data_IF_001853664168
#
_entry.id   IF_001853664168
#
_cell.length_a   1.000
_cell.length_b   1.000
_cell.length_c   1.000
_cell.angle_alpha   90.00
_cell.angle_beta   90.00
_cell.angle_gamma   90.00
#
_symmetry.space_group_name_H-M   'P 1'
#
loop_
_entity.id
_entity.type
_entity.pdbx_description
1 polymer ?
#
# COMPACT_ATOMS: atom_id res chain seq x y z
N UNK A 1 29.94 19.62 10.54
CA UNK A 1 28.84 18.64 9.58
C UNK A 1 27.50 18.87 9.75
N UNK A 2 27.02 19.91 9.22
CA UNK A 2 25.72 19.90 9.05
C UNK A 2 24.83 18.99 8.75
N UNK A 3 23.63 18.17 9.56
CA UNK A 3 23.30 17.02 8.87
C UNK A 3 22.21 17.47 8.08
N UNK A 4 22.13 16.78 6.66
CA UNK A 4 21.05 17.29 5.45
C UNK A 4 19.69 16.94 5.49
N UNK A 5 19.27 18.54 5.91
CA UNK A 5 17.97 18.83 6.66
C UNK A 5 16.75 18.24 5.81
N UNK A 6 16.84 17.72 4.51
CA UNK A 6 16.09 16.74 3.63
C UNK A 6 15.98 15.36 3.66
N UNK A 7 17.42 14.69 4.21
CA UNK A 7 16.95 13.54 4.66
C UNK A 7 16.87 13.20 6.13
N UNK A 8 16.47 14.37 7.07
CA UNK A 8 15.67 13.90 8.44
C UNK A 8 14.29 14.40 7.95
N UNK A 9 13.75 15.28 7.24
CA UNK A 9 12.40 15.73 7.29
C UNK A 9 11.67 14.43 6.24
N UNK A 10 12.36 13.49 5.36
CA UNK A 10 12.08 12.25 5.07
C UNK A 10 11.73 11.09 5.85
N UNK A 11 12.60 11.36 6.86
CA UNK A 11 12.08 10.24 8.02
C UNK A 11 11.03 10.37 8.51
N UNK A 12 10.86 11.64 8.81
CA UNK A 12 9.22 12.15 9.35
C UNK A 12 7.33 11.78 9.23
N UNK A 13 7.82 11.46 7.66
CA UNK A 13 6.57 11.19 7.14
C UNK A 13 5.72 9.69 6.69
N UNK A 14 6.45 8.74 6.19
CA UNK A 14 6.02 7.38 6.70
C UNK A 14 7.93 6.23 7.19
N UNK A 15 8.15 6.35 8.20
CA UNK A 15 8.56 5.17 9.13
C UNK A 15 8.47 3.49 8.52
N UNK A 16 7.34 3.29 8.32
CA UNK A 16 6.62 1.96 8.71
C UNK A 16 6.47 0.97 7.56
N UNK A 17 6.77 1.11 6.04
CA UNK A 17 6.90 0.47 5.61
C UNK A 17 7.73 -0.36 5.46
N UNK A 18 9.12 0.64 5.66
CA UNK A 18 10.73 0.37 5.33
C UNK A 18 11.15 -1.08 5.85
N UNK A 19 10.54 -1.30 6.99
CA UNK A 19 11.45 -1.96 7.66
C UNK A 19 10.40 -3.97 7.54
N UNK A 20 9.52 -4.17 6.62
CA UNK A 20 9.64 -4.66 6.03
C UNK A 20 9.74 -5.58 4.51
N UNK A 21 11.51 -4.88 4.68
CA UNK A 21 12.49 -4.81 3.13
C UNK A 21 12.68 -6.90 3.36
N UNK A 22 11.84 -7.16 1.99
CA UNK A 22 11.49 -8.50 1.93
C UNK A 22 12.60 -9.62 2.53
N UNK A 23 12.62 -10.61 2.77
CA UNK A 23 13.40 -11.80 3.28
C UNK A 23 15.16 -11.29 2.49
N UNK A 24 15.77 -11.40 3.13
CA UNK A 24 17.48 -10.98 2.57
C UNK A 24 17.38 -12.38 1.65
N UNK A 25 17.28 -12.53 0.62
CA UNK A 25 17.82 -13.30 -0.59
C UNK A 25 19.30 -13.12 -0.32
N UNK A 26 19.79 -14.59 0.52
CA UNK A 26 21.47 -14.55 0.92
C UNK A 26 22.13 -14.66 -0.73
N UNK A 27 22.25 -13.83 -1.39
CA UNK A 27 23.05 -14.21 -2.09
C UNK A 27 23.35 -12.92 -3.41
N UNK A 28 24.52 -12.98 -3.73
CA UNK A 28 25.22 -12.16 -5.21
C UNK A 28 24.19 -12.00 -5.90
N UNK A 29 23.04 -12.53 -6.53
CA UNK A 29 22.14 -12.29 -7.61
C UNK A 29 21.77 -11.27 -8.04
N UNK A 30 22.57 -10.54 -8.83
CA UNK A 30 21.89 -9.86 -9.96
C UNK A 30 20.92 -10.35 -10.81
N UNK A 31 19.92 -9.87 -10.66
CA UNK A 31 18.84 -10.92 -11.44
C UNK A 31 17.93 -9.53 -12.62
N UNK A 32 18.27 -9.65 -13.56
CA UNK A 32 17.24 -8.59 -14.18
C UNK A 32 16.70 -9.23 -15.15
N UNK A 33 15.41 -8.49 -15.52
CA UNK A 33 14.07 -9.16 -15.62
C UNK A 33 13.42 -8.05 -16.57
N UNK A 34 12.67 -8.08 -17.74
CA UNK A 34 11.93 -7.44 -18.27
C UNK A 34 10.64 -7.55 -17.92
N UNK A 35 9.99 -6.13 -17.14
CA UNK A 35 8.59 -6.46 -16.74
C UNK A 35 7.41 -5.41 -17.91
N UNK A 36 6.12 -5.62 -18.24
CA UNK A 36 5.62 -4.92 -18.63
C UNK A 36 4.59 -3.62 -17.55
N UNK A 37 4.55 -4.08 -16.28
CA UNK A 37 3.92 -3.52 -15.37
C UNK A 37 4.83 -3.19 -14.16
N UNK A 38 5.07 -2.25 -13.26
CA UNK A 38 4.10 -0.81 -13.13
C UNK A 38 4.93 -0.04 -14.59
N UNK A 39 5.62 -0.37 -15.27
CA UNK A 39 6.08 0.49 -16.93
C UNK A 39 6.98 -0.28 -17.32
N UNK A 40 6.65 -0.62 -18.72
CA UNK A 40 7.59 -0.99 -19.41
C UNK A 40 8.90 -1.30 -19.91
N UNK A 41 9.64 -2.07 -19.17
CA UNK A 41 11.26 -2.00 -19.15
C UNK A 41 11.95 -3.05 -18.47
N UNK A 42 13.24 -2.59 -18.09
CA UNK A 42 14.04 -3.61 -17.13
C UNK A 42 14.32 -3.28 -16.27
N UNK A 43 14.15 -4.35 -15.20
CA UNK A 43 14.22 -4.40 -13.74
C UNK A 43 15.38 -5.04 -13.13
N UNK A 44 16.43 -4.19 -12.27
CA UNK A 44 17.38 -5.17 -11.39
C UNK A 44 17.23 -5.55 -10.18
N UNK A 45 17.13 -6.70 -9.52
CA UNK A 45 16.99 -6.38 -8.15
C UNK A 45 18.37 -6.52 -7.53
N UNK A 46 18.72 -5.68 -6.84
CA UNK A 46 19.64 -5.37 -5.42
C UNK A 46 20.04 -5.79 -4.47
N UNK A 47 20.41 -7.02 -4.14
CA UNK A 47 20.57 -7.08 -2.65
C UNK A 47 20.52 -5.93 -1.58
N UNK A 48 19.95 -6.47 -0.49
CA UNK A 48 19.70 -5.35 -0.33
C UNK A 48 18.51 -4.07 -0.02
N UNK A 49 18.91 -4.00 -1.40
CA UNK A 49 17.02 -2.70 -1.95
C UNK A 49 16.11 -3.09 -2.43
N UNK A 50 16.27 -4.16 -2.98
CA UNK A 50 15.03 -5.13 -3.68
C UNK A 50 14.75 -4.59 -5.17
N UNK A 51 13.79 -4.47 -5.71
CA UNK A 51 13.67 -4.52 -7.47
C UNK A 51 13.85 -2.93 -7.41
N UNK A 52 14.39 -2.53 -8.67
CA UNK A 52 14.70 -0.89 -9.02
C UNK A 52 14.70 -0.84 -10.83
N UNK A 53 13.65 -0.03 -11.12
CA UNK A 53 13.50 0.17 -12.91
C UNK A 53 15.23 0.43 -13.04
N UNK A 54 15.91 -0.09 -14.14
CA UNK A 54 16.90 0.75 -15.00
C UNK A 54 17.13 1.31 -16.21
N UNK A 55 15.86 0.46 -16.88
CA UNK A 55 15.70 1.02 -18.12
C UNK A 55 14.17 1.26 -18.77
N UNK A 56 13.70 2.05 -18.89
CA UNK A 56 12.51 1.81 -19.53
C UNK A 56 12.23 1.98 -20.92
N UNK A 57 11.47 0.71 -21.29
CA UNK A 57 11.43 0.64 -23.24
C UNK A 57 10.65 2.07 -23.74
N UNK A 58 11.40 2.57 -24.85
CA UNK A 58 11.32 3.58 -25.73
C UNK A 58 11.47 4.88 -25.24
N UNK A 59 12.80 4.78 -23.83
CA UNK A 59 13.99 5.32 -23.55
C UNK A 59 15.31 5.16 -24.47
N UNK A 60 15.63 6.55 -25.05
CA UNK A 60 17.04 6.05 -25.74
C UNK A 60 17.86 6.52 -25.15
N UNK A 61 18.31 6.19 -23.82
CA UNK A 61 19.13 6.21 -22.37
C UNK A 61 18.39 5.06 -21.28
N UNK A 62 19.38 4.65 -20.46
CA UNK A 62 19.05 4.35 -19.14
C UNK A 62 18.92 5.11 -18.30
N UNK A 63 18.39 4.79 -17.16
CA UNK A 63 17.62 5.89 -16.14
C UNK A 63 19.33 5.78 -14.99
N UNK A 64 19.49 7.39 -15.44
CA UNK A 64 20.10 8.17 -14.78
C UNK A 64 20.32 7.68 -13.25
N UNK A 65 19.22 7.55 -12.53
CA UNK A 65 19.04 6.95 -10.73
C UNK A 65 17.76 5.83 -11.38
N UNK A 66 18.35 4.32 -10.80
CA UNK A 66 17.59 3.48 -10.71
C UNK A 66 15.98 3.80 -9.34
N UNK A 67 15.21 3.52 -10.31
CA UNK A 67 13.76 3.85 -9.54
C UNK A 67 13.42 3.13 -8.69
N UNK A 68 13.62 2.63 -7.43
CA UNK A 68 13.09 1.45 -6.35
C UNK A 68 11.40 1.10 -6.40
N UNK A 69 11.32 -0.24 -6.36
CA UNK A 69 9.60 -0.62 -6.21
C UNK A 69 9.60 -1.76 -5.14
N UNK A 70 8.69 -1.23 -4.43
CA UNK A 70 8.17 -2.00 -3.94
C UNK A 70 6.64 -2.85 -3.80
N UNK A 71 6.78 -4.17 -2.96
CA UNK A 71 5.54 -4.74 -3.37
C UNK A 71 4.37 -4.52 -2.26
N UNK A 72 3.88 -3.84 -3.18
CA UNK A 72 2.28 -3.22 -2.09
C UNK A 72 1.46 -4.88 -1.90
N UNK A 73 1.30 -4.67 -0.26
CA UNK A 73 0.46 -5.78 0.08
C UNK A 73 -1.25 -5.42 0.25
N UNK A 74 -1.40 -4.44 -0.51
CA UNK A 74 -2.76 -3.75 -0.60
C UNK A 74 -3.33 -3.95 -2.01
N UNK A 75 -2.45 -3.85 -3.25
CA UNK A 75 -2.79 -3.97 -4.26
C UNK A 75 -2.42 -5.63 -4.83
N UNK A 76 -1.30 -6.51 -4.13
CA UNK A 76 -0.49 -7.16 -4.39
C UNK A 76 0.19 -7.28 -5.67
N UNK A 77 0.82 -6.33 -6.01
CA UNK A 77 1.72 -5.84 -6.98
C UNK A 77 2.91 -5.09 -7.19
N UNK A 78 3.76 -4.62 -7.66
CA UNK A 78 5.25 -4.00 -7.03
C UNK A 78 4.44 -2.34 -7.77
N UNK A 79 5.16 -1.49 -6.84
CA UNK A 79 4.54 -0.17 -7.64
C UNK A 79 5.66 0.48 -7.14
N UNK A 80 6.13 1.52 -7.60
CA UNK A 80 7.26 2.66 -6.94
C UNK A 80 7.36 2.55 -5.96
N UNK A 81 8.20 3.04 -5.08
CA UNK A 81 8.33 3.62 -3.86
C UNK A 81 7.92 5.17 -3.75
N UNK A 82 7.96 6.30 -4.48
CA UNK A 82 7.24 7.22 -4.75
C UNK A 82 5.51 6.95 -4.91
N UNK A 83 5.29 6.15 -5.44
CA UNK A 83 3.74 6.21 -5.85
C UNK A 83 3.42 5.57 -4.36
N UNK A 84 3.95 4.68 -3.73
CA UNK A 84 3.83 3.58 -2.45
C UNK A 84 3.66 4.70 -1.41
N UNK A 85 4.56 6.03 -1.03
CA UNK A 85 4.79 6.60 -0.50
C UNK A 85 2.78 8.26 -0.84
N UNK A 86 2.88 8.46 -2.10
CA UNK A 86 1.98 9.28 -2.20
C UNK A 86 0.74 8.64 -2.24
N UNK A 87 0.12 7.57 -1.99
CA UNK A 87 -0.77 6.94 -1.65
C UNK A 87 -0.90 6.50 -0.72
N UNK A 88 -0.35 7.01 0.34
CA UNK A 88 -0.28 6.89 1.77
C UNK A 88 -0.36 7.90 2.62
N UNK A 89 -1.45 8.25 3.33
CA UNK A 89 -1.72 9.34 4.87
C UNK A 89 -2.16 9.39 5.70
N UNK A 90 -1.90 9.66 7.03
CA UNK A 90 -1.46 9.39 8.69
C UNK A 90 -3.63 10.30 8.73
N UNK A 91 -4.21 9.35 8.88
CA UNK A 91 -5.63 10.30 9.54
C UNK A 91 -5.91 9.65 10.92
N UNK A 92 -6.63 10.60 11.90
CA UNK A 92 -7.02 10.02 13.18
C UNK A 92 -8.65 9.55 13.05
N UNK A 93 -9.27 8.61 13.56
CA UNK A 93 -10.54 8.79 12.91
C UNK A 93 -10.72 7.55 14.50
N UNK A 94 -12.59 7.69 14.41
CA UNK A 94 -13.30 7.18 15.48
C UNK A 94 -13.65 6.06 14.66
N UNK A 95 -12.70 4.97 15.26
CA UNK A 95 -13.07 3.76 14.60
C UNK A 95 -14.88 3.00 15.42
N UNK A 96 -15.28 3.83 16.56
CA UNK A 96 -16.02 3.79 17.05
C UNK A 96 -16.97 4.74 17.74
N UNK A 97 -17.97 4.78 17.68
CA UNK A 97 -18.80 6.14 17.79
C UNK A 97 -18.91 6.56 19.35
N UNK A 98 -18.09 7.82 19.61
CA UNK A 98 -17.87 7.23 21.18
C UNK A 98 -16.60 7.25 21.02
N UNK A 99 -15.46 6.03 21.06
CA UNK A 99 -14.09 5.51 21.31
C UNK A 99 -13.32 6.43 21.12
N UNK A 100 -12.30 6.58 21.68
CA UNK A 100 -11.06 7.51 21.59
C UNK A 100 -10.30 7.41 20.18
N UNK A 101 -10.09 8.56 19.54
CA UNK A 101 -9.59 8.60 17.97
C UNK A 101 -8.36 7.72 18.03
N UNK A 102 -8.57 6.65 16.85
CA UNK A 102 -7.20 5.91 16.55
C UNK A 102 -6.35 6.75 15.45
N UNK A 103 -4.85 6.38 15.60
CA UNK A 103 -4.40 7.08 14.10
C UNK A 103 -4.05 5.89 13.39
N UNK A 104 -4.55 6.02 12.07
CA UNK A 104 -4.52 5.09 11.37
C UNK A 104 -3.90 5.28 9.91
N UNK A 105 -2.89 4.57 9.17
CA UNK A 105 -2.37 4.75 8.06
C UNK A 105 -3.01 4.05 7.10
N UNK A 106 -3.88 5.23 5.94
CA UNK A 106 -4.44 4.76 5.39
C UNK A 106 -4.28 4.76 4.31
N UNK A 107 -4.60 4.47 2.78
CA UNK A 107 -3.77 4.19 1.31
C UNK A 107 -4.82 4.39 0.14
N UNK A 108 -4.57 5.08 -0.59
CA UNK A 108 -5.36 5.46 -1.52
C UNK A 108 -5.10 4.31 -2.40
N UNK A 109 -6.99 3.73 -3.26
CA UNK A 109 -6.87 2.65 -3.91
C UNK A 109 -6.41 3.22 -5.37
N UNK A 110 -6.55 2.49 -6.62
CA UNK A 110 -6.53 2.90 -7.88
C UNK A 110 -7.36 3.38 -8.82
N UNK A 111 -8.70 3.94 -7.52
CA UNK A 111 -9.54 4.55 -8.07
C UNK A 111 -9.73 5.97 -7.91
N UNK A 112 -8.64 6.13 -7.07
CA UNK A 112 -8.20 7.49 -6.79
C UNK A 112 -8.87 8.59 -6.07
N UNK A 113 -9.97 7.36 -5.04
CA UNK A 113 -10.87 8.21 -4.47
C UNK A 113 -11.03 7.55 -3.29
N UNK A 114 -11.08 5.97 -3.22
CA UNK A 114 -11.22 5.11 -1.69
C UNK A 114 -10.13 5.05 -1.15
N UNK A 115 -9.85 4.72 0.18
CA UNK A 115 -9.34 4.62 0.95
C UNK A 115 -9.82 4.10 1.42
N UNK A 116 -8.36 2.60 2.36
CA UNK A 116 -8.17 1.59 3.09
C UNK A 116 -7.35 1.90 4.26
N UNK A 117 -7.61 1.05 5.56
CA UNK A 117 -6.58 1.85 6.88
C UNK A 117 -5.63 0.41 6.72
N UNK A 118 -4.60 0.66 6.04
CA UNK A 118 -3.24 -0.65 5.79
C UNK A 118 -2.69 -0.87 7.25
N UNK A 119 -1.96 0.52 7.78
CA UNK A 119 -1.24 0.06 9.44
C UNK A 119 -2.32 0.87 10.40
N UNK A 120 -2.05 0.47 11.44
CA UNK A 120 -2.30 0.73 12.93
C UNK A 120 -1.15 2.10 13.08
N UNK A 121 -1.54 2.45 14.54
CA UNK A 121 -0.96 3.10 14.67
C UNK A 121 0.87 3.39 14.90
N UNK A 122 1.04 2.13 15.36
CA UNK A 122 2.55 1.73 15.73
C UNK A 122 3.56 0.91 14.36
N UNK A 123 2.13 1.24 13.31
CA UNK A 123 3.18 0.45 11.98
C UNK A 123 2.60 -0.57 11.45
N UNK A 124 2.07 -1.44 12.54
CA UNK A 124 2.04 -3.04 11.95
C UNK A 124 0.65 -2.92 10.77
N UNK A 125 1.29 -4.05 9.75
CA UNK A 125 0.31 -3.89 8.68
C UNK A 125 -1.29 -4.69 9.02
N UNK A 126 -2.34 -3.91 8.89
CA UNK A 126 -3.85 -4.78 8.84
C UNK A 126 -3.90 -5.43 7.63
N UNK A 127 -3.97 -6.83 7.61
CA UNK A 127 -4.52 -7.39 6.40
C UNK A 127 -6.02 -7.18 6.40
N UNK A 128 -6.29 -7.24 5.37
CA UNK A 128 -7.99 -7.03 4.95
C UNK A 128 -8.44 -8.38 5.62
N UNK A 129 -10.56 -8.43 5.63
CA UNK A 129 -10.81 -7.56 4.29
C UNK A 129 -10.98 -6.22 4.56
N UNK A 130 -10.48 -5.02 4.32
CA UNK A 130 -10.48 -4.11 3.67
C UNK A 130 -12.13 -2.77 3.90
N UNK A 131 -12.10 -2.35 5.38
CA UNK A 131 -13.23 -1.43 5.56
C UNK A 131 -13.01 -0.22 4.44
N UNK A 132 -14.28 0.08 3.57
CA UNK A 132 -13.96 1.30 2.20
C UNK A 132 -14.23 2.53 3.30
N UNK A 133 -12.95 3.75 3.33
CA UNK A 133 -13.23 4.65 3.34
C UNK A 133 -13.14 5.91 2.40
N UNK A 134 -13.71 7.21 2.59
CA UNK A 134 -13.39 8.82 1.53
C UNK A 134 -12.81 9.69 2.25
N UNK A 135 -12.05 10.40 1.87
CA UNK A 135 -11.77 11.61 2.58
C UNK A 135 -12.60 12.42 2.79
N UNK A 136 -13.14 13.13 3.73
CA UNK A 136 -14.13 14.27 3.76
C UNK A 136 -13.21 15.57 3.64
N UNK A 137 -13.04 16.36 2.28
CA UNK A 137 -12.71 17.24 2.51
C UNK A 137 -12.53 18.47 3.53
N UNK A 138 -14.18 18.59 3.90
CA UNK A 138 -14.79 19.57 4.55
C UNK A 138 -14.34 19.28 6.11
N UNK A 139 -14.65 18.53 6.54
CA UNK A 139 -14.27 17.98 7.70
C UNK A 139 -13.07 17.76 8.32
N UNK A 140 -12.15 17.27 7.23
CA UNK A 140 -10.55 17.15 7.08
C UNK A 140 -10.42 15.76 7.47
N UNK A 141 -11.44 15.02 7.64
CA UNK A 141 -11.53 13.36 8.41
C UNK A 141 -11.54 12.43 7.43
N UNK A 142 -11.18 11.02 7.61
CA UNK A 142 -11.79 10.16 6.70
C UNK A 142 -12.84 9.32 7.45
N UNK A 143 -14.00 9.21 6.36
CA UNK A 143 -15.54 8.73 6.69
C UNK A 143 -15.39 7.18 6.38
N UNK A 144 -16.11 6.67 6.63
CA UNK A 144 -16.70 4.77 6.01
C UNK A 144 -17.64 4.78 5.45
N UNK A 145 -17.72 4.40 4.37
CA UNK A 145 -18.49 3.83 3.28
C UNK A 145 -19.44 2.91 4.05
N UNK A 146 -20.64 3.54 4.44
CA UNK A 146 -21.18 2.54 4.86
C UNK A 146 -22.02 1.94 3.00
N UNK A 147 -21.68 0.98 3.14
CA UNK A 147 -21.97 0.08 2.38
C UNK A 147 -24.01 -0.28 2.52
N UNK A 148 -24.62 -0.30 1.82
CA UNK A 148 -25.93 -0.31 1.85
C UNK A 148 -25.73 -1.92 3.24
N UNK A 149 -26.42 -2.49 3.88
CA UNK A 149 -26.02 -3.65 4.18
C UNK A 149 -26.76 -4.57 2.82
N UNK A 150 -25.74 -5.57 2.77
CA UNK A 150 -25.94 -6.40 0.95
C UNK A 150 -27.30 -7.19 1.22
N UNK A 151 -28.55 -6.52 0.39
CA UNK A 151 -29.32 -7.27 -0.06
C UNK A 151 -29.02 -8.73 0.17
N UNK A 152 -29.88 -8.81 0.82
CA UNK A 152 -29.67 -11.02 1.30
C UNK A 152 -29.64 -11.50 -0.11
N UNK A 153 -28.53 -12.26 -0.87
CA UNK A 153 -28.57 -12.78 -1.21
C UNK A 153 -27.81 -14.08 -0.74
N UNK A 154 -29.40 -15.08 -0.64
CA UNK A 154 -29.84 -16.49 -0.45
C UNK A 154 -28.22 -17.25 0.09
N UNK A 155 -28.19 -17.21 1.39
CA UNK A 155 -27.95 -18.88 1.98
C UNK A 155 -29.54 -19.08 1.83
N UNK A 156 -30.10 -20.22 0.88
CA UNK A 156 -30.74 -21.13 1.18
C UNK A 156 -30.16 -22.19 1.84
N UNK A 157 -30.78 -22.24 3.17
CA UNK A 157 -30.64 -22.92 4.05
C UNK A 157 -31.48 -24.67 3.79
N UNK A 158 -31.23 -25.22 2.83
CA UNK A 158 -32.12 -26.44 2.20
C UNK A 158 -31.96 -27.66 3.42
N UNK A 159 -32.66 -27.38 4.21
CA UNK A 159 -33.08 -28.31 5.49
C UNK A 159 -33.36 -29.40 5.08
N UNK A 160 -32.41 -30.76 5.04
CA UNK A 160 -33.00 -31.86 4.50
C UNK A 160 -34.40 -32.55 5.25
N UNK A 161 -35.81 -32.69 4.20
CA UNK A 161 -37.08 -32.88 5.40
C UNK A 161 -36.80 -34.26 5.39
N UNK A 162 -36.73 -34.45 6.91
CA UNK A 162 -37.06 -35.83 7.50
C UNK A 162 -38.48 -36.64 7.07
N UNK A 163 -38.50 -37.12 6.09
CA UNK A 163 -39.80 -38.02 5.90
C UNK A 163 -40.02 -39.18 7.17
N UNK A 164 -41.12 -38.93 8.02
CA UNK A 164 -41.30 -39.77 8.63
C UNK A 164 -41.38 -41.22 7.80
#
# INVERSE_FOLDING_TARGET
MAPNLFLCLRKVFCPTYWFQRGERIQGSIHKEEHWDSPVPGIYKYIPGRGWHLVYKDGNDADEKVPVPLVYCRILHRYVFEHEMEDRCRWHSVETIKGAKPEKLLFFLLDDGFTWVAGWDAKGKFIAGPYQKWHYDAEAGTMRRVLFPESSNVSRASVLPNKST
#
